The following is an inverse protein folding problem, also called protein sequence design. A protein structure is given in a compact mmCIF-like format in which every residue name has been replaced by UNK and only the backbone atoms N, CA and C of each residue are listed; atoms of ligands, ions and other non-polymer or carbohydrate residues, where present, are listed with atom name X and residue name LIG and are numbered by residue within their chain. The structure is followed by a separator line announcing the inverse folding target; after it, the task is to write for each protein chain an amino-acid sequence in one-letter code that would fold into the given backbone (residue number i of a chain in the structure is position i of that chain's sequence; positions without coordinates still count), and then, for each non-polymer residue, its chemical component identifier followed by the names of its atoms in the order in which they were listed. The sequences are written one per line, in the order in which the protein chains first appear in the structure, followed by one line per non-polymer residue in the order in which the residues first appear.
data_IF_967316949451
#
_entry.id   IF_967316949451
#
_cell.length_a   1.000
_cell.length_b   1.000
_cell.length_c   1.000
_cell.angle_alpha   90.00
_cell.angle_beta   90.00
_cell.angle_gamma   90.00
#
_symmetry.space_group_name_H-M   'P 1'
#
loop_
_entity.id
_entity.type
_entity.pdbx_description
1 polymer ?
#
# COMPACT_ATOMS: atom_id res chain seq x y z
N UNK A 1 17.46 10.30 0.85
CA UNK A 1 17.75 9.14 1.52
C UNK A 1 16.19 9.00 2.08
N UNK A 2 15.39 7.61 1.98
CA UNK A 2 13.80 7.18 1.39
C UNK A 2 14.16 6.96 3.23
N UNK A 3 13.36 8.08 4.37
CA UNK A 3 12.88 7.27 5.46
C UNK A 3 12.16 6.06 5.72
N UNK A 4 12.82 4.63 6.12
CA UNK A 4 12.28 4.03 6.57
C UNK A 4 11.18 4.00 7.49
N UNK A 5 10.27 4.91 7.37
CA UNK A 5 9.21 5.10 8.49
C UNK A 5 8.66 4.52 9.31
N UNK A 6 9.18 4.16 10.50
CA UNK A 6 8.05 3.69 11.56
C UNK A 6 7.10 4.18 12.11
N UNK A 7 6.16 3.25 11.87
CA UNK A 7 4.73 3.46 12.50
C UNK A 7 4.37 2.97 13.44
N UNK A 8 3.65 3.60 14.15
CA UNK A 8 3.42 3.53 15.82
C UNK A 8 1.33 3.78 15.46
N UNK A 9 0.79 2.65 15.84
CA UNK A 9 -0.73 2.83 15.61
C UNK A 9 -1.20 3.67 17.20
N UNK A 10 -0.77 3.40 17.95
CA UNK A 10 -1.42 4.10 19.15
C UNK A 10 0.08 3.69 20.15
N UNK A 11 0.75 5.40 20.66
CA UNK A 11 1.08 5.57 22.33
C UNK A 11 0.58 5.97 22.89
N UNK A 12 0.57 4.99 24.08
CA UNK A 12 0.41 6.07 25.78
C UNK A 12 1.38 5.74 26.51
N UNK A 13 1.17 6.37 27.09
CA UNK A 13 2.34 6.97 28.52
C UNK A 13 0.88 7.01 29.61
N UNK A 14 1.03 6.60 30.58
CA UNK A 14 0.57 5.51 31.61
C UNK A 14 1.87 6.68 32.32
N UNK A 15 1.41 7.83 33.48
CA UNK A 15 2.42 8.08 34.45
C UNK A 15 1.43 8.48 35.44
N UNK A 16 1.78 7.84 36.49
CA UNK A 16 1.34 8.59 37.98
C UNK A 16 1.98 9.83 38.68
N UNK A 17 1.87 10.61 39.46
CA UNK A 17 2.28 11.34 40.41
C UNK A 17 1.93 11.26 41.47
N UNK A 18 2.79 11.29 42.46
CA UNK A 18 2.91 11.12 43.99
C UNK A 18 2.65 12.62 44.71
N UNK A 19 2.54 13.69 43.43
CA UNK A 19 2.51 15.02 44.23
C UNK A 19 1.18 15.63 43.82
N UNK A 20 0.13 16.11 44.87
CA UNK A 20 -1.15 16.54 44.62
C UNK A 20 -1.55 17.11 43.70
N UNK A 21 -2.73 17.08 43.41
CA UNK A 21 -3.80 17.14 42.63
C UNK A 21 -3.99 18.26 41.69
N UNK A 22 -3.20 19.72 41.79
CA UNK A 22 -3.13 21.01 41.17
C UNK A 22 -2.06 21.47 40.62
N UNK A 23 -1.58 20.84 39.50
CA UNK A 23 -0.19 21.28 38.91
C UNK A 23 -0.18 21.31 36.90
N UNK A 24 -1.74 21.34 36.74
CA UNK A 24 -1.99 21.67 35.05
C UNK A 24 -0.61 21.78 34.30
N UNK A 25 0.13 23.04 35.07
CA UNK A 25 1.84 23.85 34.36
C UNK A 25 2.62 22.60 34.05
N UNK A 26 2.52 21.29 35.25
CA UNK A 26 3.30 20.27 35.06
C UNK A 26 3.02 19.49 34.15
N UNK A 27 1.87 18.99 33.74
CA UNK A 27 0.97 17.97 32.67
C UNK A 27 1.22 18.52 31.56
N UNK A 28 1.58 19.75 31.43
CA UNK A 28 1.47 20.40 29.83
C UNK A 28 3.31 20.45 29.87
N UNK A 29 3.99 20.96 30.59
CA UNK A 29 4.84 20.42 30.45
C UNK A 29 5.87 19.11 30.44
N UNK A 30 5.06 17.92 30.56
CA UNK A 30 5.54 16.83 30.18
C UNK A 30 4.82 16.51 29.16
N UNK A 31 3.80 16.79 28.51
CA UNK A 31 3.54 16.87 27.31
C UNK A 31 3.58 17.35 26.07
N UNK A 32 4.66 18.70 26.54
CA UNK A 32 5.84 19.32 25.64
C UNK A 32 7.20 18.28 25.50
N UNK A 33 7.49 17.41 26.43
CA UNK A 33 8.74 16.55 26.79
C UNK A 33 8.65 15.82 26.28
N UNK A 34 7.44 15.00 26.46
CA UNK A 34 7.19 13.76 25.21
C UNK A 34 7.40 14.31 23.79
N UNK A 35 6.48 15.43 23.67
CA UNK A 35 6.34 15.34 22.08
C UNK A 35 8.00 15.74 21.15
N UNK A 36 8.86 16.43 21.95
CA UNK A 36 9.80 17.21 21.80
C UNK A 36 10.76 16.81 21.75
N UNK A 37 10.99 15.52 22.97
CA UNK A 37 12.16 14.69 23.10
C UNK A 37 12.21 13.42 23.51
N UNK A 38 10.87 12.84 23.60
CA UNK A 38 10.55 11.25 23.87
C UNK A 38 10.32 10.32 22.75
N UNK A 39 9.46 11.20 21.69
CA UNK A 39 8.97 10.72 20.49
C UNK A 39 10.31 11.04 19.55
N UNK A 40 10.93 11.90 19.25
CA UNK A 40 12.21 12.12 18.51
C UNK A 40 13.16 10.62 18.90
N UNK A 41 13.31 10.31 20.12
CA UNK A 41 14.15 9.07 20.89
C UNK A 41 13.75 7.96 20.46
N UNK A 42 12.53 7.68 20.57
CA UNK A 42 12.05 6.51 19.72
C UNK A 42 12.28 6.32 18.37
N UNK A 43 12.27 7.06 17.34
CA UNK A 43 12.63 7.09 16.20
C UNK A 43 14.07 6.44 15.51
N UNK A 44 15.02 7.00 16.89
CA UNK A 44 16.27 7.36 17.15
C UNK A 44 16.65 5.14 17.47
N UNK A 45 15.86 5.20 18.19
CA UNK A 45 16.38 3.82 18.47
C UNK A 45 15.67 2.77 17.77
N UNK A 46 14.08 2.98 17.41
CA UNK A 46 13.97 2.40 16.07
C UNK A 46 14.66 1.88 14.96
N UNK A 47 15.60 3.03 14.42
CA UNK A 47 16.64 3.09 13.18
C UNK A 47 17.68 2.30 13.55
N UNK A 48 18.12 2.34 15.19
CA UNK A 48 19.36 1.51 15.75
C UNK A 48 19.09 -0.18 15.59
N UNK A 49 17.92 -0.48 15.55
CA UNK A 49 17.30 -1.51 16.00
C UNK A 49 16.67 -2.40 14.70
N UNK A 50 16.20 -1.40 13.83
CA UNK A 50 15.40 -2.41 12.55
C UNK A 50 16.35 -2.79 11.65
N UNK A 51 16.33 -4.38 11.32
CA UNK A 51 16.83 -4.70 10.20
C UNK A 51 16.86 -4.03 8.64
N UNK A 52 17.73 -3.97 7.86
CA UNK A 52 17.71 -2.95 7.09
C UNK A 52 16.78 -4.34 5.93
N UNK A 53 15.84 -3.85 5.21
CA UNK A 53 15.19 -4.98 3.97
C UNK A 53 13.96 -5.77 5.02
N UNK A 54 13.62 -5.60 6.06
CA UNK A 54 12.59 -6.20 7.10
C UNK A 54 12.04 -5.46 7.79
N UNK A 55 11.04 -6.00 7.73
CA UNK A 55 9.72 -5.20 8.52
C UNK A 55 9.10 -5.97 9.63
N UNK A 56 9.86 -5.14 10.70
CA UNK A 56 9.73 -6.23 12.31
C UNK A 56 7.78 -5.20 12.59
N UNK A 57 7.07 -6.62 12.83
CA UNK A 57 5.54 -6.42 13.08
C UNK A 57 5.79 -6.75 14.72
N UNK A 58 5.26 -5.71 15.69
CA UNK A 58 5.04 -5.67 17.08
C UNK A 58 3.66 -5.25 17.06
N UNK A 59 2.44 -6.50 17.93
CA UNK A 59 1.50 -5.94 18.07
C UNK A 59 1.11 -4.98 19.87
N UNK A 60 1.85 -5.45 20.02
CA UNK A 60 2.02 -4.45 21.58
C UNK A 60 3.26 -4.50 22.36
N UNK A 61 3.93 -3.44 22.54
CA UNK A 61 5.13 -3.15 23.53
C UNK A 61 5.34 -2.51 24.70
N UNK A 62 4.96 -2.83 25.76
CA UNK A 62 4.87 -2.64 27.23
C UNK A 62 6.22 -1.78 27.45
N UNK A 63 6.68 -0.71 27.79
CA UNK A 63 8.06 -0.54 28.48
C UNK A 63 7.51 0.46 29.94
N UNK A 64 8.22 -0.05 31.00
CA UNK A 64 8.33 -0.36 32.09
C UNK A 64 9.76 1.26 32.51
N UNK A 65 8.99 2.16 32.54
CA UNK A 65 10.29 2.90 32.96
C UNK A 65 10.80 3.59 34.46
N UNK A 66 9.65 2.54 35.45
CA UNK A 66 9.75 2.67 36.62
C UNK A 66 9.87 4.40 37.32
N UNK A 67 10.04 4.75 38.71
CA UNK A 67 10.28 5.81 39.19
C UNK A 67 11.66 6.45 38.79
N UNK A 68 10.63 7.71 38.54
CA UNK A 68 11.73 8.72 37.94
C UNK A 68 11.94 9.64 39.00
N UNK A 69 13.17 10.29 39.75
CA UNK A 69 13.13 11.37 40.44
C UNK A 69 12.65 12.94 40.29
N UNK A 70 11.58 13.44 40.93
CA UNK A 70 11.14 14.74 40.76
C UNK A 70 11.89 15.47 40.01
N UNK A 71 13.20 16.07 40.87
CA UNK A 71 14.15 17.25 40.55
C UNK A 71 14.85 16.81 39.63
N UNK A 72 14.92 15.87 38.73
CA UNK A 72 15.59 15.53 37.50
C UNK A 72 14.75 14.74 36.47
N UNK A 73 13.45 14.68 36.45
CA UNK A 73 12.46 14.16 35.74
C UNK A 73 12.89 14.46 34.27
N UNK A 74 12.62 15.35 33.93
CA UNK A 74 13.15 16.23 32.42
C UNK A 74 14.57 15.89 31.89
N UNK A 75 15.45 15.68 32.39
CA UNK A 75 16.96 14.77 32.09
C UNK A 75 16.64 13.61 32.36
N UNK A 76 16.44 12.77 33.31
CA UNK A 76 16.04 11.69 33.81
C UNK A 76 14.89 10.52 32.32
N UNK A 77 13.86 11.69 32.44
CA UNK A 77 13.04 10.22 31.97
C UNK A 77 13.04 10.46 30.41
N UNK A 78 13.69 11.21 29.66
CA UNK A 78 13.94 10.55 28.35
C UNK A 78 15.35 9.68 27.58
N UNK A 79 16.09 9.89 29.14
CA UNK A 79 17.35 8.48 29.36
C UNK A 79 17.52 7.46 29.44
N UNK A 80 16.29 7.30 30.76
CA UNK A 80 15.15 6.13 31.48
C UNK A 80 14.54 5.76 29.74
N UNK A 81 13.87 6.25 28.97
CA UNK A 81 12.81 5.39 28.16
C UNK A 81 13.62 4.87 26.73
N UNK A 82 14.92 5.99 26.55
CA UNK A 82 16.01 4.80 25.61
C UNK A 82 16.01 3.81 25.86
N UNK A 83 16.71 3.94 27.42
CA UNK A 83 17.34 2.35 27.79
C UNK A 83 16.20 1.11 27.56
N UNK A 84 15.39 1.27 28.14
CA UNK A 84 14.59 0.93 28.78
C UNK A 84 13.56 0.11 27.29
N UNK A 85 13.35 1.24 26.31
CA UNK A 85 12.69 0.75 24.66
C UNK A 85 13.99 0.34 24.17
N UNK A 86 15.05 0.39 24.37
CA UNK A 86 15.84 -0.19 23.67
C UNK A 86 16.15 -1.73 24.00
N UNK A 87 16.05 -2.16 25.75
CA UNK A 87 16.10 -2.95 26.47
C UNK A 87 14.94 -4.22 25.92
N UNK A 88 13.70 -3.44 25.74
CA UNK A 88 12.04 -4.32 25.26
C UNK A 88 12.57 -4.63 24.39
N UNK A 89 12.58 -3.85 23.19
CA UNK A 89 12.96 -4.04 21.92
C UNK A 89 13.73 -5.70 21.57
N UNK A 90 14.92 -5.34 22.09
CA UNK A 90 16.18 -5.73 22.25
C UNK A 90 15.48 -7.60 22.93
N UNK A 91 14.54 -7.79 23.89
CA UNK A 91 14.37 -8.92 24.07
C UNK A 91 13.17 -9.45 23.99
N UNK A 92 12.66 -8.49 22.56
CA UNK A 92 11.24 -9.02 21.65
C UNK A 92 12.34 -9.27 20.67
N UNK A 93 13.01 -8.64 20.17
CA UNK A 93 13.66 -9.20 18.54
C UNK A 93 14.58 -10.38 18.88
N UNK A 94 15.15 -10.71 20.33
CA UNK A 94 16.14 -11.73 20.64
C UNK A 94 15.50 -13.01 20.50
N UNK A 95 14.23 -13.07 20.97
CA UNK A 95 13.02 -13.80 21.29
C UNK A 95 12.00 -14.07 19.89
N UNK A 96 12.57 -14.06 18.63
CA UNK A 96 11.92 -13.89 17.27
C UNK A 96 12.52 -15.82 16.77
N UNK A 97 13.14 -16.29 17.64
CA UNK A 97 13.00 -18.25 17.46
C UNK A 97 11.54 -18.45 17.09
N UNK A 98 11.93 -19.72 16.42
CA UNK A 98 10.45 -20.48 15.52
C UNK A 98 9.38 -21.00 16.36
N UNK A 99 9.61 -20.57 17.99
CA UNK A 99 8.49 -20.95 18.88
C UNK A 99 7.95 -19.33 19.30
N UNK A 100 8.20 -18.35 19.56
CA UNK A 100 7.39 -16.84 19.32
C UNK A 100 6.12 -16.79 19.04
N UNK A 101 4.82 -16.68 19.55
CA UNK A 101 3.97 -16.95 19.73
C UNK A 101 3.52 -15.89 20.16
N UNK A 102 4.11 -14.76 20.33
CA UNK A 102 4.15 -13.69 20.93
C UNK A 102 3.43 -11.86 20.56
N UNK A 103 3.14 -12.00 19.21
CA UNK A 103 2.48 -10.53 18.55
C UNK A 103 3.61 -10.55 18.02
N UNK A 104 4.88 -10.94 17.91
CA UNK A 104 6.01 -9.91 16.87
C UNK A 104 6.63 -10.81 16.68
N UNK A 105 6.68 -10.54 15.55
CA UNK A 105 7.47 -11.22 14.09
C UNK A 105 7.97 -10.43 12.99
N UNK A 106 9.55 -10.70 12.34
CA UNK A 106 9.58 -9.93 11.42
C UNK A 106 9.43 -10.91 10.10
N UNK A 107 9.64 -9.91 9.51
CA UNK A 107 9.04 -10.37 7.77
C UNK A 107 10.02 -9.74 6.84
N UNK A 108 10.53 -10.44 5.67
CA UNK A 108 10.92 -9.31 4.30
C UNK A 108 10.01 -8.58 4.12
N UNK A 109 10.00 -7.21 3.60
CA UNK A 109 9.48 -5.81 3.67
C UNK A 109 8.45 -6.41 2.38
N UNK A 110 9.11 -6.80 1.05
CA UNK A 110 8.14 -6.80 -0.04
C UNK A 110 7.28 -8.48 0.32
N UNK A 111 7.56 -9.00 0.99
CA UNK A 111 6.57 -10.12 1.12
C UNK A 111 5.67 -9.73 2.12
N UNK A 112 6.20 -8.71 3.36
CA UNK A 112 4.63 -7.94 3.92
C UNK A 112 3.91 -7.12 2.97
N UNK A 113 4.20 -6.53 1.91
CA UNK A 113 4.09 -5.65 0.85
C UNK A 113 2.62 -6.34 0.25
N UNK A 114 3.40 -7.54 -0.48
CA UNK A 114 2.74 -8.49 -1.09
C UNK A 114 0.84 -8.88 -0.36
N UNK A 115 1.24 -8.88 1.32
CA UNK A 115 0.23 -9.65 1.62
C UNK A 115 -0.52 -8.53 2.05
N UNK A 116 0.02 -6.98 2.27
CA UNK A 116 -1.35 -5.44 2.42
C UNK A 116 -1.81 -5.47 1.28
N UNK A 117 -1.24 -5.57 -0.06
CA UNK A 117 -1.67 -5.34 -1.01
C UNK A 117 -2.94 -6.33 -1.11
N UNK A 118 -2.41 -7.62 -1.54
CA UNK A 118 -3.38 -8.67 -1.45
C UNK A 118 -4.77 -8.29 -0.70
N UNK A 119 -4.51 -7.77 0.49
CA UNK A 119 -5.94 -7.42 1.45
C UNK A 119 -6.77 -6.40 0.90
N UNK A 120 -5.67 -5.03 0.44
CA UNK A 120 -6.26 -4.03 -0.36
C UNK A 120 -7.01 -4.19 -1.40
N UNK A 121 -6.35 -5.07 -2.58
CA UNK A 121 -6.81 -5.39 -3.59
C UNK A 121 -8.55 -6.12 -3.09
N UNK A 122 -8.50 -6.77 -2.57
CA UNK A 122 -9.67 -7.39 -2.02
C UNK A 122 -11.06 -6.57 -1.19
N UNK A 123 -10.43 -5.92 -0.56
CA UNK A 123 -11.26 -5.21 0.56
C UNK A 123 -11.47 -3.96 0.16
N UNK A 124 -10.34 -3.05 -0.15
CA UNK A 124 -10.72 -1.68 -1.19
C UNK A 124 -9.99 -0.89 0.50
N UNK A 125 -9.96 -1.54 1.53
CA UNK A 125 -9.03 -1.10 2.97
C UNK A 125 -7.63 -1.33 2.46
N UNK A 126 -7.09 -0.29 3.11
CA UNK A 126 -5.42 0.03 3.58
C UNK A 126 -5.22 -0.30 4.76
N UNK A 127 -4.53 -1.31 5.26
CA UNK A 127 -4.18 -1.54 6.92
C UNK A 127 -3.43 0.32 7.22
N UNK A 128 -3.91 0.30 8.35
CA UNK A 128 -3.01 1.61 9.30
C UNK A 128 -1.51 1.72 8.79
N UNK A 129 -1.10 0.55 8.87
CA UNK A 129 0.31 0.41 8.44
C UNK A 129 0.92 0.34 7.05
N UNK A 130 0.32 0.59 6.11
CA UNK A 130 0.35 0.88 4.68
C UNK A 130 0.73 2.32 5.02
N UNK A 131 0.45 3.08 5.70
CA UNK A 131 0.11 4.73 5.77
C UNK A 131 -0.47 5.21 4.91
N UNK A 132 -0.36 6.33 4.40
CA UNK A 132 -1.17 7.39 2.88
C UNK A 132 -0.41 7.07 2.06
N UNK A 133 -0.65 6.32 1.36
CA UNK A 133 -0.25 5.60 0.02
C UNK A 133 -0.78 6.68 -1.52
N UNK A 134 0.54 7.16 -2.10
CA UNK A 134 -0.02 8.10 -3.51
C UNK A 134 -0.12 7.06 -4.42
N UNK A 135 -0.81 7.09 -5.51
CA UNK A 135 -0.18 6.23 -6.42
C UNK A 135 1.19 6.14 -6.85
N UNK A 136 2.15 6.87 -6.64
CA UNK A 136 3.97 7.15 -6.86
C UNK A 136 4.60 5.81 -5.47
N UNK A 137 3.72 5.61 -4.54
CA UNK A 137 4.34 4.70 -3.77
C UNK A 137 3.44 3.61 -4.08
N UNK A 138 2.79 3.49 -4.50
CA UNK A 138 2.06 2.11 -4.76
C UNK A 138 2.92 1.38 -6.20
N UNK A 139 3.30 2.33 -6.66
CA UNK A 139 4.70 2.21 -8.26
C UNK A 139 5.80 0.91 -7.91
N UNK A 140 6.32 2.11 -6.40
CA UNK A 140 7.42 1.90 -5.62
C UNK A 140 7.63 0.43 -5.34
N UNK A 141 6.50 0.22 -4.41
CA UNK A 141 6.15 -0.87 -3.30
C UNK A 141 5.52 -2.00 -4.98
N UNK A 142 5.18 -2.02 -5.74
CA UNK A 142 5.30 -3.17 -6.85
C UNK A 142 6.27 -3.53 -7.40
N UNK A 143 7.10 -2.17 -7.62
CA UNK A 143 8.63 -2.42 -8.32
C UNK A 143 9.52 -3.53 -7.10
N UNK A 144 9.40 -3.33 -6.28
CA UNK A 144 10.03 -4.22 -4.86
C UNK A 144 9.48 -4.96 -4.76
N UNK A 145 7.93 -5.36 -4.60
CA UNK A 145 7.67 -6.54 -4.66
C UNK A 145 7.87 -7.44 -6.39
N UNK A 146 8.07 -7.43 -7.42
CA UNK A 146 8.31 -8.23 -8.67
C UNK A 146 9.81 -8.40 -8.48
N UNK A 147 10.63 -7.30 -8.04
CA UNK A 147 12.12 -7.88 -8.07
C UNK A 147 12.22 -8.57 -6.75
N UNK A 148 11.88 -9.13 -5.65
CA UNK A 148 12.19 -9.75 -4.89
C UNK A 148 11.47 -11.15 -4.96
N UNK A 149 10.40 -11.32 -5.59
CA UNK A 149 9.15 -12.51 -5.83
C UNK A 149 8.26 -12.24 -6.49
N UNK A 150 8.11 -12.47 -7.94
CA UNK A 150 7.72 -12.49 -9.05
C UNK A 150 6.71 -13.27 -9.14
N UNK A 151 7.06 -14.79 -8.81
CA UNK A 151 6.11 -15.84 -8.78
C UNK A 151 5.13 -16.15 -8.23
N UNK A 152 5.62 -15.15 -7.06
CA UNK A 152 4.09 -15.16 -5.60
C UNK A 152 3.36 -14.07 -5.71
N UNK A 153 3.43 -12.95 -6.35
CA UNK A 153 2.84 -11.90 -6.84
C UNK A 153 1.89 -12.43 -7.91
N UNK A 154 2.69 -12.62 -9.27
CA UNK A 154 1.84 -13.60 -10.46
C UNK A 154 0.71 -14.63 -9.71
N UNK A 155 1.13 -15.58 -8.57
CA UNK A 155 -0.06 -16.40 -7.86
C UNK A 155 -0.98 -15.23 -7.10
N UNK A 156 -0.93 -14.20 -6.48
CA UNK A 156 -1.58 -13.94 -5.38
C UNK A 156 -2.76 -12.50 -6.51
N UNK A 157 -2.00 -12.09 -8.04
CA UNK A 157 -3.50 -11.57 -9.02
C UNK A 157 -3.96 -12.64 -9.50
N UNK A 158 -3.20 -13.93 -9.76
CA UNK A 158 -4.35 -14.86 -10.63
C UNK A 158 -5.51 -15.24 -9.40
N UNK A 159 -5.07 -15.51 -8.24
CA UNK A 159 -6.37 -16.07 -7.33
C UNK A 159 -7.58 -14.89 -7.32
N UNK A 160 -7.07 -13.51 -7.81
CA UNK A 160 -8.02 -12.28 -7.87
C UNK A 160 -8.29 -11.88 -8.97
N UNK A 161 -8.33 -12.45 -10.46
CA UNK A 161 -8.46 -12.15 -11.30
C UNK A 161 -10.13 -12.52 -11.62
N UNK A 162 -10.69 -13.66 -10.98
CA UNK A 162 -12.63 -13.45 -11.30
C UNK A 162 -12.98 -12.30 -10.06
N UNK A 163 -11.94 -11.80 -9.54
CA UNK A 163 -12.80 -10.23 -8.79
C UNK A 163 -12.55 -9.59 -9.55
N UNK A 164 -13.76 -8.67 -10.66
CA UNK A 164 -13.76 -7.63 -11.22
C UNK A 164 -13.57 -6.07 -10.34
N UNK A 165 -13.73 -6.10 -9.18
CA UNK A 165 -13.65 -4.91 -7.76
C UNK A 165 -12.01 -4.88 -8.45
N UNK A 166 -11.45 -6.14 -7.49
CA UNK A 166 -10.15 -5.77 -7.36
C UNK A 166 -9.58 -5.75 -8.34
N UNK A 167 -9.54 -6.51 -9.64
CA UNK A 167 -8.99 -5.96 -11.24
C UNK A 167 -8.91 -4.59 -10.97
N UNK A 168 -10.29 -4.11 -11.43
CA UNK A 168 -10.54 -2.18 -11.54
C UNK A 168 -9.69 -1.69 -10.07
N UNK A 169 -9.62 -1.60 -8.80
CA UNK A 169 -8.59 -1.37 -7.55
C UNK A 169 -7.03 -1.27 -8.28
N UNK A 170 -6.90 -2.16 -8.83
CA UNK A 170 -5.51 -2.35 -9.46
C UNK A 170 -4.80 -1.15 -10.66
N UNK A 171 -5.62 -1.35 -11.39
CA UNK A 171 -5.60 -0.73 -12.43
C UNK A 171 -5.68 0.46 -12.15
N UNK A 172 -6.68 1.14 -11.45
CA UNK A 172 -6.76 2.68 -11.08
C UNK A 172 -5.45 3.22 -9.94
N UNK A 173 -4.66 2.47 -9.40
CA UNK A 173 -3.16 2.57 -8.81
C UNK A 173 -2.62 3.01 -9.60
N UNK A 174 -2.37 2.32 -10.54
CA UNK A 174 -0.99 1.93 -11.38
C UNK A 174 -0.99 3.03 -12.34
N UNK A 175 0.48 4.26 -12.42
CA UNK A 175 0.68 4.55 -13.59
C UNK A 175 1.07 3.86 -14.69
N UNK A 176 0.67 4.36 -15.74
CA UNK A 176 0.52 3.84 -17.68
C UNK A 176 2.24 3.16 -17.54
N UNK A 177 3.47 3.66 -17.12
CA UNK A 177 4.14 3.33 -17.25
C UNK A 177 4.53 1.47 -16.48
N UNK A 178 3.82 1.26 -15.31
CA UNK A 178 4.16 0.37 -14.54
C UNK A 178 3.14 -0.54 -14.56
N UNK A 179 1.95 -0.09 -15.54
CA UNK A 179 0.84 -1.25 -15.51
C UNK A 179 2.13 -1.81 -17.61
N UNK A 180 2.70 -0.92 -18.34
CA UNK A 180 3.45 -1.44 -19.29
C UNK A 180 4.44 -2.54 -18.63
N UNK A 181 5.55 -2.21 -18.00
CA UNK A 181 6.09 -3.29 -17.05
C UNK A 181 5.59 -4.15 -15.99
N UNK A 182 4.08 -4.31 -15.68
CA UNK A 182 3.35 -5.42 -15.38
C UNK A 182 2.74 -6.73 -16.88
N UNK A 183 2.64 -5.89 -17.73
CA UNK A 183 2.49 -6.85 -19.06
C UNK A 183 3.47 -7.59 -19.47
N UNK A 184 4.69 -7.36 -19.52
CA UNK A 184 6.03 -7.88 -19.79
C UNK A 184 6.18 -8.38 -18.73
N UNK A 185 5.94 -8.52 -17.45
CA UNK A 185 6.19 -9.67 -16.29
C UNK A 185 5.40 -10.86 -15.85
N UNK A 186 3.89 -10.49 -16.85
CA UNK A 186 2.94 -11.83 -17.41
C UNK A 186 3.16 -12.56 -18.40
N UNK A 187 4.27 -12.29 -18.87
CA UNK A 187 4.78 -13.05 -20.05
C UNK A 187 4.24 -13.43 -21.19
N UNK A 188 3.27 -12.12 -21.51
CA UNK A 188 2.14 -12.51 -22.57
C UNK A 188 3.06 -12.27 -23.53
N UNK A 189 2.65 -13.23 -24.66
CA UNK A 189 3.56 -13.72 -26.07
C UNK A 189 2.98 -12.33 -26.78
N UNK A 190 4.12 -11.59 -27.06
CA UNK A 190 4.06 -10.21 -27.29
C UNK A 190 3.47 -9.27 -26.66
N UNK A 191 4.21 -9.11 -25.53
CA UNK A 191 3.99 -8.08 -24.37
C UNK A 191 4.28 -6.49 -25.17
N UNK A 192 5.42 -6.25 -25.84
CA UNK A 192 5.76 -5.17 -26.67
C UNK A 192 4.85 -4.67 -27.46
N UNK A 193 3.98 -5.81 -28.18
CA UNK A 193 2.42 -5.45 -28.79
C UNK A 193 1.29 -4.90 -28.36
N UNK A 194 1.35 -5.53 -27.09
CA UNK A 194 0.08 -5.02 -26.18
C UNK A 194 0.39 -3.52 -25.74
N UNK A 195 1.99 -3.52 -25.37
CA UNK A 195 2.36 -2.08 -25.07
C UNK A 195 2.47 -0.85 -26.04
N UNK A 196 2.66 -1.33 -27.12
CA UNK A 196 2.59 -0.70 -28.61
C UNK A 196 0.78 -0.39 -28.81
N UNK A 197 0.30 -1.43 -28.72
CA UNK A 197 -1.25 -0.94 -28.66
C UNK A 197 -1.74 -0.03 -27.84
N UNK A 198 -1.33 -0.47 -26.33
CA UNK A 198 -1.71 0.44 -25.15
C UNK A 198 -1.43 2.05 -25.61
N UNK A 199 -0.33 2.11 -26.20
CA UNK A 199 0.28 3.53 -26.47
C UNK A 199 -0.61 4.32 -27.57
N UNK A 200 -0.81 3.17 -28.80
CA UNK A 200 -1.88 3.49 -29.97
C UNK A 200 -3.27 3.70 -29.53
N UNK A 201 -3.52 3.33 -28.67
CA UNK A 201 -5.11 3.43 -28.31
C UNK A 201 -5.61 4.61 -26.89
N UNK A 202 -4.46 4.39 -26.24
CA UNK A 202 -4.60 5.57 -25.15
C UNK A 202 -4.48 7.20 -26.06
N UNK A 203 -3.45 7.01 -26.93
CA UNK A 203 -3.38 8.02 -27.64
C UNK A 203 -4.82 8.43 -29.29
N UNK A 204 -5.29 7.46 -29.20
CA UNK A 204 -6.58 7.55 -29.96
C UNK A 204 -7.48 7.91 -29.46
N UNK A 205 -8.03 7.36 -28.09
CA UNK A 205 -8.76 7.89 -27.11
C UNK A 205 -8.61 9.46 -26.87
N UNK A 206 -7.14 9.59 -26.74
CA UNK A 206 -7.11 11.05 -26.11
C UNK A 206 -7.29 12.49 -27.41
N UNK A 207 -7.49 11.78 -29.22
CA UNK A 207 -7.85 12.29 -29.60
C UNK A 207 -9.24 12.34 -30.17
N UNK A 208 -9.69 11.67 -29.53
CA UNK A 208 -11.52 11.71 -29.79
C UNK A 208 -12.04 12.63 -29.63
N UNK A 209 -13.35 12.91 -29.82
CA UNK A 209 -14.09 13.83 -29.52
C UNK A 209 -14.32 13.93 -28.00
N UNK A 210 -14.57 12.72 -27.29
CA UNK A 210 -15.04 12.12 -26.07
C UNK A 210 -14.18 13.70 -25.03
N UNK A 211 -15.22 13.38 -24.21
CA UNK A 211 -14.97 14.38 -23.04
C UNK A 211 -13.70 13.03 -21.85
N UNK A 212 -13.03 14.75 -21.20
CA UNK A 212 -12.20 13.77 -20.12
C UNK A 212 -12.66 12.59 -19.38
N UNK A 213 -13.92 12.73 -18.43
CA UNK A 213 -14.13 11.71 -18.12
C UNK A 213 -14.68 10.53 -18.75
N UNK A 214 -15.08 10.49 -20.05
CA UNK A 214 -15.51 9.59 -20.85
C UNK A 214 -14.59 8.84 -21.21
N UNK A 215 -13.66 9.62 -21.65
CA UNK A 215 -12.15 9.27 -22.02
C UNK A 215 -11.17 8.22 -20.80
N UNK A 216 -11.31 8.86 -19.57
CA UNK A 216 -10.95 7.94 -18.27
C UNK A 216 -11.87 7.09 -18.30
N UNK A 217 -13.11 6.74 -17.74
CA UNK A 217 -13.63 5.27 -17.76
C UNK A 217 -13.74 4.97 -18.95
N UNK A 218 -13.20 4.82 -20.13
CA UNK A 218 -13.16 4.37 -21.92
C UNK A 218 -12.36 3.35 -21.14
N UNK A 219 -10.77 4.50 -21.09
CA UNK A 219 -9.09 3.85 -20.62
C UNK A 219 -9.66 2.29 -19.42
N UNK A 220 -10.17 2.94 -18.12
CA UNK A 220 -10.19 1.78 -17.00
C UNK A 220 -10.75 0.71 -17.22
N UNK A 221 -12.38 0.93 -18.28
CA UNK A 221 -12.84 -0.30 -18.35
C UNK A 221 -12.09 -1.23 -19.11
N UNK A 222 -11.75 -0.86 -19.94
CA UNK A 222 -10.57 -1.45 -21.29
C UNK A 222 -9.28 -2.26 -20.60
N UNK A 223 -8.56 -1.80 -19.65
CA UNK A 223 -7.46 -2.40 -18.76
C UNK A 223 -7.99 -3.14 -17.48
N UNK A 224 -9.52 -3.07 -17.03
CA UNK A 224 -9.97 -3.94 -16.17
C UNK A 224 -10.29 -5.09 -17.27
N UNK A 225 -10.59 -5.32 -18.07
CA UNK A 225 -10.99 -6.04 -19.52
C UNK A 225 -9.78 -6.70 -19.54
N UNK A 226 -8.60 -6.05 -19.93
CA UNK A 226 -7.59 -6.67 -20.63
C UNK A 226 -6.25 -7.59 -19.45
N UNK A 227 -6.58 -6.71 -18.11
CA UNK A 227 -5.86 -7.76 -17.19
C UNK A 227 -6.62 -8.80 -16.65
N UNK A 228 -8.16 -8.21 -16.40
CA UNK A 228 -8.99 -9.69 -16.23
C UNK A 228 -8.95 -11.07 -17.05
N UNK A 229 -8.78 -10.58 -18.53
CA UNK A 229 -8.70 -11.34 -19.15
C UNK A 229 -7.37 -12.26 -19.12
N UNK A 230 -6.07 -11.69 -19.38
CA UNK A 230 -4.76 -12.31 -19.06
C UNK A 230 -4.58 -13.19 -17.88
N UNK A 231 -5.01 -12.82 -16.48
CA UNK A 231 -4.92 -13.46 -15.42
C UNK A 231 -6.16 -14.74 -15.14
N UNK A 232 -7.41 -14.72 -16.04
CA UNK A 232 -7.69 -15.71 -15.94
C UNK A 232 -7.44 -17.24 -17.08
N UNK A 233 -7.26 -16.52 -18.05
CA UNK A 233 -6.82 -17.48 -18.77
C UNK A 233 -6.09 -16.58 -19.92
N UNK A 234 -4.60 -16.98 -19.96
CA UNK A 234 -3.80 -16.41 -21.55
C UNK A 234 -4.31 -16.89 -22.64
N UNK A 235 -5.19 -16.42 -23.65
CA UNK A 235 -6.26 -17.14 -24.76
C UNK A 235 -5.20 -17.60 -25.28
N UNK A 236 -5.60 -18.55 -26.51
CA UNK A 236 -4.32 -19.11 -27.59
C UNK A 236 -4.75 -18.09 -28.58
N UNK A 237 -3.88 -17.32 -29.04
CA UNK A 237 -3.35 -15.97 -29.67
C UNK A 237 -2.73 -15.14 -29.21
N UNK A 238 -2.22 -15.19 -27.94
CA UNK A 238 -1.29 -14.05 -27.53
C UNK A 238 -1.94 -12.35 -27.30
N UNK A 239 -1.51 -11.41 -27.39
CA UNK A 239 -1.34 -10.15 -27.19
C UNK A 239 -2.56 -9.69 -28.20
N UNK A 240 -2.09 -10.00 -29.14
CA UNK A 240 -3.90 -9.17 -30.09
C UNK A 240 -4.84 -9.63 -29.71
N UNK A 241 -5.21 -11.32 -29.72
CA UNK A 241 -6.62 -11.69 -29.06
C UNK A 241 -7.18 -11.41 -28.25
N UNK A 242 -6.61 -10.77 -26.77
CA UNK A 242 -6.54 -10.25 -25.83
C UNK A 242 -7.51 -9.06 -25.83
N UNK A 243 -6.52 -7.89 -26.43
CA UNK A 243 -6.65 -6.73 -26.90
C UNK A 243 -8.05 -6.72 -27.87
N UNK A 244 -8.26 -7.67 -29.02
CA UNK A 244 -9.47 -7.69 -29.57
C UNK A 244 -10.81 -7.83 -28.82
N UNK A 245 -10.72 -8.97 -28.10
CA UNK A 245 -11.64 -9.57 -26.77
C UNK A 245 -11.76 -8.55 -25.76
N UNK A 246 -11.15 -7.76 -25.74
CA UNK A 246 -11.60 -6.76 -24.20
C UNK A 246 -12.23 -5.19 -25.08
N UNK A 247 -11.59 -5.49 -26.27
CA UNK A 247 -12.55 -4.07 -27.37
C UNK A 247 -14.00 -4.36 -27.77
N UNK A 248 -13.62 -5.27 -27.95
CA UNK A 248 -15.51 -6.15 -27.78
C UNK A 248 -16.37 -6.12 -26.86
N UNK A 249 -15.89 -6.61 -25.85
CA UNK A 249 -16.67 -6.57 -24.45
C UNK A 249 -17.21 -4.57 -23.78
N UNK A 250 -15.80 -4.00 -24.22
CA UNK A 250 -15.99 -2.94 -23.94
C UNK A 250 -16.47 -1.90 -24.91
N UNK A 251 -16.72 -2.12 -26.05
CA UNK A 251 -17.38 -1.44 -26.77
C UNK A 251 -18.98 -2.12 -26.90
N UNK A 252 -19.82 -1.02 -27.29
CA UNK A 252 -21.26 -2.01 -27.70
C UNK A 252 -21.00 -2.42 -28.95
N UNK A 253 -21.73 -3.17 -29.10
CA UNK A 253 -22.04 -3.88 -30.55
C UNK A 253 -22.28 -3.05 -31.42
N UNK A 254 -21.84 -2.95 -32.68
CA UNK A 254 -22.52 -2.07 -34.10
C UNK A 254 -23.70 -2.52 -34.14
N UNK A 255 -25.00 -1.54 -33.34
CA UNK A 255 -26.23 -2.06 -33.43
C UNK A 255 -27.08 -1.49 -32.40
N UNK A 256 -26.84 -0.79 -31.62
CA UNK A 256 -27.43 0.16 -30.53
C UNK A 256 -27.18 1.89 -30.65
N UNK A 257 -26.98 2.07 -31.49
CA UNK A 257 -27.42 3.93 -31.61
C UNK A 257 -28.50 4.18 -31.51
N UNK A 258 -29.15 5.02 -30.71
CA UNK A 258 -29.97 5.16 -30.10
C UNK A 258 -30.93 5.61 -31.33
N UNK A 259 -32.61 4.47 -31.79
CA UNK A 259 -33.56 5.13 -32.46
C UNK A 259 -34.24 5.71 -30.77
N UNK A 260 -33.78 7.22 -30.62
CA UNK A 260 -34.04 8.22 -29.62
C UNK A 260 -33.94 9.08 -29.38
N UNK A 261 -34.08 10.39 -30.90
CA UNK A 261 -33.92 11.47 -31.26
C UNK A 261 -35.67 11.20 -31.75
N UNK A 262 -36.59 11.88 -30.87
CA UNK A 262 -38.22 12.29 -31.01
C UNK A 262 -37.89 13.75 -31.35
N UNK A 263 -38.31 13.65 -32.86
CA UNK A 263 -38.40 14.75 -33.83
C UNK A 263 -39.89 15.59 -33.05
N UNK A 264 -39.61 16.48 -31.61
CA UNK A 264 -40.90 17.11 -31.51
C UNK A 264 -40.69 18.56 -32.52
N UNK A 265 -41.25 18.57 -33.69
CA UNK A 265 -41.69 20.33 -34.01
C UNK A 265 -40.48 20.26 -35.49
N UNK A 266 -41.51 21.18 -36.15
CA UNK A 266 -43.02 22.28 -36.29
C UNK A 266 -44.12 22.19 -36.99
N UNK A 267 -45.04 22.22 -37.08
CA UNK A 267 -46.56 23.15 -37.39
C UNK A 267 -47.74 23.09 -36.49
#
# INVERSE_FOLDING_TARGET
MASDDHLIGEAVFDITFDWGEDDVERSLALTDLLRSSVLPLAEAVFDDVAPANSVTVIDRLEVDLGTVPYDDWRRELPERFRSSLRAALQARLGALGPEADDGAWTVDRATHELTWLGDFLRTGRLPWSAGRLGSSDFDAVLRRIVATDTARFLEMLRRLASDRSATGRLVRQLADDTFRDLLTVLSIGGAERMASFHDAFTAAVRRSALTWHERDRFEHEYWETVLGLILRESPPGGASAVAHAALGEVLPPPGRAGTGLTATGPA
#
